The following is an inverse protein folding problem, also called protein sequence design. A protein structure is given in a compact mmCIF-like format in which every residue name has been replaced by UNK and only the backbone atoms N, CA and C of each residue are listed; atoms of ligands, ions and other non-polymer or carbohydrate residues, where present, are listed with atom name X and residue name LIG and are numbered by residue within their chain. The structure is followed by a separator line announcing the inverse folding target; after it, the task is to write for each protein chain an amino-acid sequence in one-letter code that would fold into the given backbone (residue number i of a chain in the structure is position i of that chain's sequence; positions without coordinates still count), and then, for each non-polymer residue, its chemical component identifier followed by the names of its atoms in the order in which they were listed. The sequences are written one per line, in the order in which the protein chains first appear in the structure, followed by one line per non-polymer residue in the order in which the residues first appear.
data_IF_418576801690
#
_entry.id   IF_418576801690
#
_cell.length_a   1.000
_cell.length_b   1.000
_cell.length_c   1.000
_cell.angle_alpha   90.00
_cell.angle_beta   90.00
_cell.angle_gamma   90.00
#
_symmetry.space_group_name_H-M   'P 1'
#
loop_
_entity.id
_entity.type
_entity.pdbx_description
1 polymer ?
#
# COMPACT_ATOMS: atom_id res chain seq x y z
N UNK A 1 61.40 42.44 64.53
CA UNK A 1 60.66 43.28 63.80
C UNK A 1 60.23 42.31 62.62
N UNK A 2 58.68 42.46 62.46
CA UNK A 2 57.74 41.65 61.37
C UNK A 2 57.90 43.34 60.28
N UNK A 3 57.73 42.85 58.50
CA UNK A 3 56.63 42.46 58.13
C UNK A 3 57.14 41.28 56.68
N UNK A 4 56.69 40.41 56.19
CA UNK A 4 55.19 40.42 55.73
C UNK A 4 54.92 41.24 54.57
N UNK A 5 54.93 39.96 52.92
CA UNK A 5 53.68 40.06 52.31
C UNK A 5 54.12 39.08 51.32
N UNK A 6 52.88 37.64 51.35
CA UNK A 6 52.64 37.03 50.06
C UNK A 6 52.23 38.05 49.17
N UNK A 7 52.07 36.55 47.70
CA UNK A 7 51.52 36.73 46.65
C UNK A 7 50.22 35.81 46.23
N UNK A 8 49.32 36.23 45.94
CA UNK A 8 47.70 35.61 46.15
C UNK A 8 47.79 34.60 45.65
N UNK A 9 47.69 33.42 45.92
CA UNK A 9 46.95 31.94 44.89
C UNK A 9 45.16 31.91 45.55
N UNK A 10 44.86 32.10 44.58
CA UNK A 10 43.37 31.48 44.63
C UNK A 10 43.22 30.18 44.69
N UNK A 11 43.23 29.79 45.68
CA UNK A 11 42.22 28.80 46.05
C UNK A 11 40.71 29.23 46.40
N UNK A 12 39.74 28.67 45.53
CA UNK A 12 38.60 28.54 45.97
C UNK A 12 37.74 26.95 46.27
N UNK A 13 37.85 26.79 47.61
CA UNK A 13 37.23 26.31 48.38
C UNK A 13 35.35 25.78 48.16
N UNK A 14 35.19 24.33 48.08
CA UNK A 14 33.55 24.05 48.56
C UNK A 14 33.51 24.94 49.84
N UNK A 15 31.93 25.74 49.29
CA UNK A 15 30.65 25.52 50.72
C UNK A 15 29.48 25.37 50.09
N UNK A 16 28.41 24.05 50.45
CA UNK A 16 27.64 23.69 50.21
C UNK A 16 26.60 24.79 50.81
N UNK A 17 25.53 25.00 50.17
CA UNK A 17 24.03 25.46 50.85
C UNK A 17 23.09 24.57 50.58
N UNK A 18 22.13 23.94 51.48
CA UNK A 18 21.11 23.45 51.88
C UNK A 18 20.61 24.81 51.12
N UNK A 19 19.19 25.20 50.52
CA UNK A 19 17.33 25.35 51.03
C UNK A 19 17.02 25.20 49.98
N UNK A 20 15.89 24.00 50.16
CA UNK A 20 14.42 23.76 50.12
C UNK A 20 13.60 24.92 49.38
N UNK A 21 12.72 24.47 47.61
CA UNK A 21 11.46 24.46 47.67
C UNK A 21 10.67 25.72 46.74
N UNK A 22 10.06 25.77 45.99
CA UNK A 22 9.13 24.72 45.95
C UNK A 22 9.22 23.99 44.32
N UNK A 23 8.59 22.82 44.02
CA UNK A 23 7.75 22.15 43.79
C UNK A 23 6.99 22.86 42.27
N UNK A 24 7.90 22.52 40.85
CA UNK A 24 7.35 22.52 39.67
C UNK A 24 7.72 20.99 38.71
N UNK A 25 7.43 20.01 40.01
CA UNK A 25 7.36 18.68 39.30
C UNK A 25 6.29 18.47 38.83
N UNK A 26 6.05 18.60 37.24
CA UNK A 26 5.17 17.74 36.27
C UNK A 26 6.09 16.75 36.26
N UNK A 27 6.24 15.97 37.14
CA UNK A 27 6.70 14.49 36.95
C UNK A 27 5.22 14.50 35.89
N UNK A 28 5.41 14.40 34.78
CA UNK A 28 4.83 13.69 33.70
C UNK A 28 4.76 12.42 33.65
N UNK A 29 3.92 11.54 34.86
CA UNK A 29 2.88 10.23 34.63
C UNK A 29 2.50 10.81 33.09
N UNK A 30 3.18 9.91 32.52
CA UNK A 30 2.30 9.51 31.06
C UNK A 30 0.88 8.92 31.26
N UNK A 31 -0.27 9.15 32.46
CA UNK A 31 -0.93 8.91 32.37
C UNK A 31 -1.38 8.03 31.08
N UNK A 32 -1.75 6.91 31.26
CA UNK A 32 -2.55 6.30 29.97
C UNK A 32 -3.80 6.46 29.85
N UNK A 33 -4.13 7.86 28.82
CA UNK A 33 -5.17 8.54 28.45
C UNK A 33 -5.04 8.18 26.98
N UNK A 34 -6.20 7.07 26.76
CA UNK A 34 -7.01 7.31 25.41
C UNK A 34 -7.83 7.89 25.21
N UNK A 35 -7.54 8.63 24.05
CA UNK A 35 -8.48 9.44 23.48
C UNK A 35 -9.80 9.01 22.98
N UNK A 36 -9.20 7.98 22.04
CA UNK A 36 -10.29 7.33 21.13
C UNK A 36 -10.46 5.80 21.84
N UNK A 37 -11.75 5.24 21.34
CA UNK A 37 -12.06 4.06 22.07
C UNK A 37 -13.16 3.63 21.27
N UNK A 38 -13.01 2.00 20.91
CA UNK A 38 -14.38 1.50 20.68
C UNK A 38 -14.66 0.26 21.61
N UNK A 39 -16.25 0.60 21.53
CA UNK A 39 -17.11 -0.52 22.51
C UNK A 39 -17.71 -1.44 21.20
N UNK A 40 -17.19 -2.43 22.10
CA UNK A 40 -17.69 -3.82 21.36
C UNK A 40 -18.89 -4.74 22.37
N UNK A 41 -19.74 -5.00 21.05
CA UNK A 41 -20.96 -6.01 21.86
C UNK A 41 -20.89 -6.98 21.19
N UNK A 42 -21.17 -8.34 21.80
CA UNK A 42 -21.58 -9.86 21.05
C UNK A 42 -22.40 -9.41 19.50
N UNK A 43 -23.80 -8.92 20.18
CA UNK A 43 -24.73 -8.76 19.02
C UNK A 43 -24.57 -7.40 18.57
N UNK A 44 -23.57 -6.97 18.28
CA UNK A 44 -23.55 -5.34 17.75
C UNK A 44 -24.22 -4.68 18.05
N UNK A 45 -24.39 -2.66 17.74
CA UNK A 45 -25.09 -1.70 18.28
C UNK A 45 -26.05 -1.73 17.43
N UNK A 46 -26.75 -2.61 16.25
CA UNK A 46 -27.59 -2.11 15.22
C UNK A 46 -28.90 -2.42 15.01
N UNK A 47 -28.83 -2.96 16.18
CA UNK A 47 -30.95 -2.98 16.78
C UNK A 47 -30.96 -1.93 17.97
N UNK A 48 -30.26 -1.74 18.70
CA UNK A 48 -30.06 -0.56 20.03
C UNK A 48 -30.44 1.00 18.92
N UNK A 49 -31.51 1.73 19.71
CA UNK A 49 -32.06 2.53 19.57
C UNK A 49 -30.71 3.36 19.48
N UNK A 50 -30.16 4.98 19.15
CA UNK A 50 -29.12 5.47 18.82
C UNK A 50 -29.58 6.41 20.22
N UNK A 51 -30.88 7.15 20.55
CA UNK A 51 -30.96 7.72 21.59
C UNK A 51 -30.74 7.21 23.01
N UNK A 52 -31.13 5.91 23.36
CA UNK A 52 -30.80 4.85 24.54
C UNK A 52 -29.18 5.00 24.84
N UNK A 53 -28.80 4.66 23.36
CA UNK A 53 -26.76 4.68 23.58
C UNK A 53 -26.55 5.89 23.95
N UNK A 54 -26.83 6.83 23.54
CA UNK A 54 -26.34 8.55 23.63
C UNK A 54 -26.94 8.79 25.08
N UNK A 55 -27.83 8.35 25.57
CA UNK A 55 -28.61 8.30 27.06
C UNK A 55 -27.19 7.58 28.04
N UNK A 56 -27.58 6.17 27.89
CA UNK A 56 -26.41 5.67 28.23
C UNK A 56 -25.08 5.80 28.51
N UNK A 57 -24.26 5.91 27.31
CA UNK A 57 -22.93 6.88 27.92
C UNK A 57 -22.79 8.36 28.28
N UNK A 58 -23.56 9.25 28.56
CA UNK A 58 -23.80 10.16 29.22
C UNK A 58 -24.41 10.20 30.45
N UNK A 59 -25.13 8.84 30.82
CA UNK A 59 -25.41 8.63 32.13
C UNK A 59 -24.41 8.02 32.90
N UNK A 60 -23.41 7.23 32.30
CA UNK A 60 -22.09 6.42 32.57
C UNK A 60 -21.07 7.29 33.45
N UNK A 61 -20.64 8.32 31.97
CA UNK A 61 -19.55 8.31 31.90
C UNK A 61 -19.30 9.71 31.63
N UNK A 62 -20.89 11.18 31.57
CA UNK A 62 -20.57 12.18 31.12
C UNK A 62 -20.99 12.37 29.93
N UNK A 63 -20.65 13.64 29.21
CA UNK A 63 -21.03 14.55 27.92
C UNK A 63 -19.29 14.30 27.00
N UNK A 64 -19.50 13.12 26.12
CA UNK A 64 -18.21 12.77 25.42
C UNK A 64 -18.33 13.65 24.14
N UNK A 65 -17.05 14.25 23.43
CA UNK A 65 -16.95 14.66 22.00
C UNK A 65 -17.62 14.59 20.90
N UNK A 66 -17.33 12.96 20.62
CA UNK A 66 -17.94 11.99 19.40
C UNK A 66 -18.47 10.99 20.04
N UNK A 67 -19.68 10.72 19.75
CA UNK A 67 -19.95 9.02 19.65
C UNK A 67 -20.88 8.96 18.00
N UNK A 68 -19.80 7.85 17.04
CA UNK A 68 -20.19 7.42 16.26
C UNK A 68 -20.79 5.82 15.98
N UNK A 69 -21.49 5.11 15.13
CA UNK A 69 -21.09 3.96 14.70
C UNK A 69 -20.68 3.66 13.56
N UNK A 70 -20.00 2.58 13.56
CA UNK A 70 -18.63 2.10 13.04
C UNK A 70 -19.48 1.12 11.26
N UNK A 71 -19.13 1.17 10.87
CA UNK A 71 -19.38 0.31 9.53
C UNK A 71 -19.13 -1.14 9.80
N UNK A 72 -18.52 -1.62 11.29
CA UNK A 72 -18.78 -3.04 11.56
C UNK A 72 -19.60 -3.03 12.89
N UNK A 73 -20.40 -2.06 13.14
CA UNK A 73 -21.56 -1.81 13.88
C UNK A 73 -21.19 -1.55 14.92
N UNK A 74 -19.64 -1.75 15.71
CA UNK A 74 -19.16 -1.14 16.88
C UNK A 74 -19.72 0.41 17.03
N UNK A 75 -19.47 0.67 18.13
CA UNK A 75 -19.04 1.94 18.50
C UNK A 75 -17.93 3.09 18.72
N UNK A 76 -18.07 4.12 17.90
CA UNK A 76 -16.87 4.77 18.35
C UNK A 76 -16.89 5.60 19.35
N UNK A 77 -15.59 6.03 20.14
CA UNK A 77 -15.94 7.09 21.29
C UNK A 77 -14.86 8.46 21.07
N UNK A 78 -14.88 9.60 21.55
CA UNK A 78 -13.95 10.33 21.27
C UNK A 78 -14.11 10.99 22.73
N UNK A 79 -13.26 10.73 23.85
CA UNK A 79 -13.61 11.37 24.79
C UNK A 79 -12.75 12.61 25.53
N UNK A 80 -13.07 13.67 26.16
CA UNK A 80 -12.32 15.21 26.16
C UNK A 80 -11.53 14.62 27.60
N UNK A 81 -11.63 14.34 28.54
CA UNK A 81 -10.75 14.07 29.52
C UNK A 81 -10.52 12.67 29.99
N UNK A 82 -8.83 12.67 30.85
CA UNK A 82 -8.95 11.74 31.64
C UNK A 82 -9.41 10.94 32.54
N UNK A 83 -10.03 11.37 33.54
CA UNK A 83 -10.96 11.19 34.23
C UNK A 83 -12.29 9.94 33.56
N UNK A 84 -12.68 10.71 32.21
CA UNK A 84 -13.61 9.92 31.59
C UNK A 84 -13.24 8.58 30.79
N UNK A 85 -11.44 8.92 30.44
CA UNK A 85 -10.82 7.55 29.71
C UNK A 85 -10.66 6.47 30.65
N UNK A 86 -10.52 6.50 31.97
CA UNK A 86 -10.14 6.32 33.16
C UNK A 86 -11.25 4.93 33.46
N UNK A 87 -12.82 6.14 33.91
CA UNK A 87 -13.97 5.29 34.06
C UNK A 87 -14.83 4.82 32.75
N UNK A 88 -14.15 4.69 31.31
CA UNK A 88 -14.52 3.86 30.28
C UNK A 88 -13.41 2.71 30.11
N UNK A 89 -12.70 2.81 30.44
CA UNK A 89 -11.98 1.45 30.39
C UNK A 89 -12.29 -0.02 31.95
N UNK A 90 -12.60 1.00 33.01
CA UNK A 90 -13.67 0.34 33.90
C UNK A 90 -14.76 -0.62 33.17
N UNK A 91 -15.47 0.25 32.69
CA UNK A 91 -16.81 -0.18 32.00
C UNK A 91 -17.29 -1.46 31.33
N UNK A 92 -18.33 -2.39 31.91
CA UNK A 92 -18.17 -3.87 31.88
C UNK A 92 -19.68 -3.61 31.33
N UNK A 93 -20.42 -2.79 31.62
CA UNK A 93 -22.42 -3.04 31.21
C UNK A 93 -22.60 -1.54 30.66
N UNK A 94 -23.24 -1.11 29.91
CA UNK A 94 -24.36 -0.43 29.51
C UNK A 94 -25.66 -0.76 29.38
N UNK A 95 -26.39 0.21 30.03
CA UNK A 95 -27.40 -0.63 30.07
C UNK A 95 -27.86 -2.06 30.44
N UNK A 96 -28.01 -2.87 30.01
CA UNK A 96 -28.38 -4.22 30.19
C UNK A 96 -27.83 -5.22 29.22
N UNK A 97 -26.71 -4.04 28.43
CA UNK A 97 -25.83 -4.59 27.42
C UNK A 97 -24.51 -4.88 27.87
N UNK A 98 -23.81 -6.95 27.86
CA UNK A 98 -22.49 -6.46 28.25
C UNK A 98 -21.57 -5.64 27.22
N UNK A 99 -20.69 -4.93 27.27
CA UNK A 99 -19.98 -4.15 26.60
C UNK A 99 -18.65 -4.07 26.87
N UNK A 100 -17.27 -4.57 26.09
CA UNK A 100 -15.95 -4.62 25.95
C UNK A 100 -15.40 -3.48 25.17
N UNK A 101 -14.72 -2.97 26.16
CA UNK A 101 -14.12 -1.41 26.17
C UNK A 101 -12.85 -1.83 25.77
N UNK A 102 -12.67 -1.25 24.20
CA UNK A 102 -11.09 -1.33 23.84
C UNK A 102 -10.28 0.37 23.35
N UNK A 103 -9.14 0.46 23.82
CA UNK A 103 -8.66 1.60 22.93
C UNK A 103 -8.41 1.44 21.42
N UNK A 104 -9.04 2.94 20.61
CA UNK A 104 -8.91 2.60 19.62
C UNK A 104 -7.50 2.18 18.81
N UNK A 105 -6.91 1.18 17.75
CA UNK A 105 -5.56 0.82 17.43
C UNK A 105 -4.76 1.80 17.13
N UNK A 106 -5.46 2.53 16.20
CA UNK A 106 -4.17 3.12 15.43
C UNK A 106 -4.58 5.07 15.85
N UNK A 107 -5.50 5.58 16.16
CA UNK A 107 -5.99 6.84 16.51
C UNK A 107 -5.59 7.36 17.76
N UNK A 108 -5.22 6.63 18.55
CA UNK A 108 -4.35 6.74 20.14
C UNK A 108 -3.10 7.13 19.30
N UNK A 109 -2.15 6.70 18.63
CA UNK A 109 -1.20 6.84 18.21
C UNK A 109 -0.56 7.50 17.30
N UNK A 110 0.75 8.42 16.98
CA UNK A 110 1.36 9.10 15.64
C UNK A 110 1.83 7.54 15.95
N UNK A 111 2.34 7.41 14.22
CA UNK A 111 2.97 6.45 13.29
C UNK A 111 3.79 7.66 12.78
N UNK A 112 4.97 6.98 12.35
CA UNK A 112 6.31 7.38 11.48
C UNK A 112 7.28 6.72 11.16
N UNK A 113 7.95 6.74 10.37
CA UNK A 113 9.13 6.22 9.25
C UNK A 113 10.24 6.80 9.80
N UNK A 114 11.33 6.87 10.43
CA UNK A 114 12.77 6.98 10.22
C UNK A 114 13.55 5.90 9.18
N UNK A 115 14.30 6.55 8.30
CA UNK A 115 15.24 6.16 7.60
C UNK A 115 16.53 6.88 8.02
N UNK A 116 17.53 6.56 8.36
CA UNK A 116 18.75 6.71 8.80
C UNK A 116 19.98 5.41 7.98
N UNK A 117 20.64 5.95 7.13
CA UNK A 117 22.19 5.25 6.75
C UNK A 117 23.34 4.46 7.77
N UNK A 118 23.47 5.59 9.09
CA UNK A 118 24.22 5.06 10.05
C UNK A 118 23.29 3.91 10.96
N UNK A 119 22.43 3.52 10.42
CA UNK A 119 21.83 2.62 11.30
C UNK A 119 21.95 1.48 10.46
N UNK A 120 22.50 1.32 9.27
CA UNK A 120 22.62 0.42 8.31
C UNK A 120 23.18 -1.08 8.75
N UNK A 121 24.16 -0.97 9.66
CA UNK A 121 25.22 -2.27 10.43
C UNK A 121 24.36 -2.12 11.84
N UNK A 122 23.32 -1.79 12.30
CA UNK A 122 23.24 -1.88 13.27
C UNK A 122 22.04 -3.33 13.86
N UNK A 123 22.09 -3.43 14.67
CA UNK A 123 21.25 -5.05 15.29
C UNK A 123 19.51 -4.52 15.32
N UNK A 124 18.52 -5.01 14.92
CA UNK A 124 17.34 -4.93 15.13
C UNK A 124 17.22 -4.62 16.47
N UNK A 125 18.41 -5.13 17.28
CA UNK A 125 18.06 -5.72 19.05
C UNK A 125 18.36 -4.62 19.85
N UNK A 126 19.61 -4.00 19.37
CA UNK A 126 20.42 -2.89 19.55
C UNK A 126 19.59 -1.45 19.68
N UNK A 127 18.52 -1.54 18.35
CA UNK A 127 17.56 -0.29 18.20
C UNK A 127 16.40 -0.54 19.30
N UNK A 128 16.19 -1.65 19.53
CA UNK A 128 15.14 -1.54 20.10
C UNK A 128 15.08 -1.19 21.58
N UNK A 129 16.56 -2.00 22.21
CA UNK A 129 17.15 -1.19 23.47
C UNK A 129 17.54 0.23 23.28
N UNK A 130 17.73 0.51 22.63
CA UNK A 130 17.76 2.08 22.45
C UNK A 130 17.01 2.92 22.15
N UNK A 131 15.71 2.34 21.91
CA UNK A 131 14.61 3.10 21.62
C UNK A 131 13.66 2.68 22.54
N UNK A 132 13.65 2.00 23.80
CA UNK A 132 12.89 1.73 25.19
C UNK A 132 11.88 2.58 25.16
N UNK A 133 12.39 3.85 25.15
CA UNK A 133 11.31 4.82 25.57
C UNK A 133 10.10 5.27 24.84
N UNK A 134 10.45 4.95 23.63
CA UNK A 134 8.96 4.54 22.53
C UNK A 134 8.43 3.49 23.34
N UNK A 135 6.85 3.28 22.71
CA UNK A 135 6.01 2.35 23.55
C UNK A 135 6.05 1.35 22.36
N UNK A 136 6.13 1.52 21.04
CA UNK A 136 6.51 0.69 20.55
C UNK A 136 7.05 0.86 19.10
N UNK A 137 8.26 -0.08 18.94
CA UNK A 137 9.16 0.22 17.36
C UNK A 137 9.25 -1.46 16.64
N UNK A 138 9.32 -0.92 15.46
CA UNK A 138 9.33 -2.45 14.70
C UNK A 138 10.37 -2.01 13.68
N UNK A 139 11.74 -2.54 13.78
CA UNK A 139 12.59 -2.27 12.59
C UNK A 139 12.60 -3.41 12.24
N UNK A 140 13.20 -2.77 11.04
CA UNK A 140 13.03 -3.62 9.44
C UNK A 140 13.61 -3.34 8.42
N UNK A 141 14.57 -4.07 7.63
CA UNK A 141 15.89 -3.64 6.41
C UNK A 141 15.09 -4.75 5.63
N UNK A 142 14.98 -4.12 4.21
CA UNK A 142 14.40 -4.66 3.18
C UNK A 142 15.55 -4.61 1.78
N UNK A 143 16.22 -5.54 1.66
CA UNK A 143 17.32 -5.23 0.73
C UNK A 143 15.97 -5.44 -0.78
N UNK A 144 15.73 -4.95 -1.65
CA UNK A 144 14.45 -5.04 -3.00
C UNK A 144 15.68 -4.76 -3.92
N UNK A 145 16.03 -6.08 -4.55
CA UNK A 145 16.80 -5.92 -5.85
C UNK A 145 15.99 -5.26 -6.67
N UNK A 146 16.55 -3.92 -7.55
CA UNK A 146 15.32 -3.53 -8.52
C UNK A 146 16.19 -3.58 -9.84
N UNK A 147 15.58 -3.90 -10.56
CA UNK A 147 16.33 -4.07 -12.26
C UNK A 147 16.54 -2.58 -13.03
N UNK A 148 17.57 -2.43 -13.45
CA UNK A 148 17.71 -0.93 -14.30
C UNK A 148 16.67 -0.94 -15.09
N UNK A 149 15.52 0.49 -15.40
CA UNK A 149 14.45 0.42 -15.93
C UNK A 149 14.84 0.55 -17.00
N UNK A 150 14.51 -0.47 -18.35
CA UNK A 150 14.23 -0.21 -19.74
C UNK A 150 13.06 0.12 -20.14
N UNK A 151 13.43 1.56 -20.55
CA UNK A 151 11.63 2.05 -21.28
C UNK A 151 11.24 1.10 -22.32
N UNK A 152 10.19 1.00 -22.64
CA UNK A 152 9.48 0.30 -23.63
C UNK A 152 9.54 1.07 -24.55
N UNK A 153 10.44 0.51 -25.64
CA UNK A 153 10.79 0.82 -27.17
C UNK A 153 9.61 1.44 -27.67
N UNK A 154 9.28 2.85 -27.98
CA UNK A 154 8.17 3.57 -28.15
C UNK A 154 7.61 2.96 -29.38
N UNK A 155 6.49 2.67 -29.37
CA UNK A 155 5.36 2.51 -30.64
C UNK A 155 5.23 3.84 -31.42
N UNK A 156 5.13 3.57 -32.91
CA UNK A 156 4.98 4.91 -34.19
C UNK A 156 3.96 4.43 -34.21
N UNK A 157 2.65 5.57 -33.94
CA UNK A 157 1.33 5.50 -34.05
C UNK A 157 1.03 5.53 -35.51
N UNK A 158 1.39 5.73 -36.57
CA UNK A 158 2.29 5.90 -38.04
C UNK A 158 2.07 4.71 -38.24
N UNK A 159 3.29 3.83 -38.28
CA UNK A 159 3.49 2.68 -38.80
C UNK A 159 3.44 1.29 -37.89
N UNK A 160 2.87 1.64 -36.63
CA UNK A 160 2.90 0.54 -35.43
C UNK A 160 4.16 -0.36 -35.13
N UNK A 161 4.97 -0.05 -35.86
CA UNK A 161 6.58 -0.25 -35.54
C UNK A 161 7.23 0.09 -33.96
N UNK A 162 7.86 -0.88 -33.41
CA UNK A 162 8.84 -0.14 -32.35
C UNK A 162 10.02 0.27 -32.80
N UNK A 163 10.37 1.49 -32.32
CA UNK A 163 11.86 2.04 -32.29
C UNK A 163 11.63 3.46 -32.84
N UNK A 164 10.98 3.89 -32.51
CA UNK A 164 11.07 5.72 -33.62
C UNK A 164 9.71 6.46 -32.90
N UNK A 165 9.55 7.57 -33.32
CA UNK A 165 8.42 8.41 -33.23
C UNK A 165 8.05 8.59 -34.37
N UNK A 166 6.32 9.08 -34.79
CA UNK A 166 5.58 9.66 -35.53
C UNK A 166 6.53 10.65 -36.61
N UNK A 167 7.37 10.85 -35.95
CA UNK A 167 8.28 12.51 -36.96
C UNK A 167 9.58 12.22 -38.03
N UNK A 168 9.91 10.69 -37.90
CA UNK A 168 11.12 10.33 -38.05
C UNK A 168 10.51 8.98 -38.71
N UNK A 169 9.29 8.70 -38.67
CA UNK A 169 8.64 7.25 -39.91
C UNK A 169 8.22 7.58 -41.14
N UNK A 170 9.28 6.53 -41.55
CA UNK A 170 9.28 6.28 -42.99
C UNK A 170 8.53 5.57 -43.77
N UNK A 171 7.63 4.70 -42.49
CA UNK A 171 6.44 4.04 -43.13
C UNK A 171 5.29 4.29 -43.58
N UNK A 172 4.64 3.24 -43.74
CA UNK A 172 3.39 3.25 -44.38
C UNK A 172 2.11 3.63 -43.42
N UNK A 173 1.09 4.36 -43.04
CA UNK A 173 -0.41 3.98 -42.22
C UNK A 173 -0.47 2.56 -41.90
N UNK A 174 -0.49 1.85 -40.90
CA UNK A 174 -0.65 0.93 -40.42
C UNK A 174 -1.63 0.68 -39.21
N UNK A 175 -2.20 -0.36 -39.18
CA UNK A 175 -3.18 -0.65 -37.84
C UNK A 175 -2.60 -1.31 -37.30
N UNK A 176 -2.62 -1.72 -36.12
CA UNK A 176 -2.21 -1.89 -35.05
C UNK A 176 -2.52 -4.18 -35.27
N UNK A 177 -3.40 -4.10 -35.69
CA UNK A 177 -3.80 -5.87 -36.31
C UNK A 177 -3.02 -6.42 -37.79
N UNK A 178 -3.44 -5.17 -38.67
CA UNK A 178 -2.09 -5.31 -39.73
C UNK A 178 -0.88 -5.48 -39.41
N UNK A 179 -0.12 -4.47 -38.45
CA UNK A 179 0.77 -4.75 -38.10
C UNK A 179 1.43 -5.51 -37.61
N UNK A 180 0.47 -6.47 -36.71
CA UNK A 180 1.15 -7.61 -36.15
C UNK A 180 1.15 -9.07 -37.42
N UNK A 181 -0.18 -9.09 -37.98
CA UNK A 181 -0.34 -9.58 -39.38
C UNK A 181 1.00 -9.77 -39.98
N UNK A 182 1.52 -8.29 -40.41
CA UNK A 182 3.01 -8.18 -41.06
C UNK A 182 3.77 -8.83 -41.01
N UNK A 183 4.12 -8.38 -38.99
CA UNK A 183 5.11 -8.75 -38.47
C UNK A 183 5.28 -10.56 -38.45
N UNK A 184 4.16 -11.54 -38.14
CA UNK A 184 4.17 -12.66 -38.85
C UNK A 184 4.26 -13.25 -39.93
N UNK A 185 3.81 -12.47 -41.00
CA UNK A 185 4.11 -12.95 -41.97
C UNK A 185 5.72 -12.91 -42.29
N UNK A 186 6.33 -11.42 -41.86
CA UNK A 186 7.67 -11.29 -42.36
C UNK A 186 8.76 -11.78 -41.39
N UNK A 187 8.30 -13.03 -40.10
CA UNK A 187 8.79 -14.13 -39.47
C UNK A 187 8.69 -15.42 -40.00
N UNK A 188 7.95 -15.87 -40.64
CA UNK A 188 7.43 -17.01 -41.44
C UNK A 188 7.95 -16.92 -43.20
N UNK A 189 8.06 -15.70 -43.79
CA UNK A 189 8.93 -15.80 -44.85
C UNK A 189 10.50 -16.34 -44.70
N UNK A 190 10.98 -17.31 -45.21
CA UNK A 190 11.96 -17.52 -45.33
C UNK A 190 12.93 -16.80 -45.95
N UNK A 191 13.93 -16.58 -45.68
CA UNK A 191 15.51 -15.63 -46.07
C UNK A 191 15.73 -16.46 -47.66
N UNK A 192 15.83 -15.20 -48.65
CA UNK A 192 16.59 -16.17 -49.76
C UNK A 192 17.17 -16.99 -50.06
N UNK A 193 17.18 -18.62 -50.50
CA UNK A 193 17.91 -19.64 -50.65
C UNK A 193 17.33 -20.60 -49.19
N UNK A 194 16.19 -20.51 -48.30
CA UNK A 194 15.78 -20.96 -47.65
C UNK A 194 14.33 -21.58 -48.41
N UNK A 195 13.76 -23.06 -48.14
CA UNK A 195 12.65 -23.88 -48.59
C UNK A 195 11.18 -22.93 -47.37
N UNK A 196 10.53 -22.81 -47.56
CA UNK A 196 9.05 -22.49 -46.98
C UNK A 196 8.62 -23.59 -45.73
N UNK A 197 9.03 -25.00 -46.41
CA UNK A 197 9.11 -26.14 -45.01
C UNK A 197 9.58 -25.94 -44.01
N UNK A 198 10.83 -25.16 -44.39
CA UNK A 198 12.16 -25.31 -43.40
C UNK A 198 11.85 -24.58 -42.35
N UNK A 199 11.16 -23.14 -42.50
CA UNK A 199 10.33 -21.74 -41.86
C UNK A 199 9.17 -22.49 -40.75
N UNK A 200 8.33 -22.97 -41.76
CA UNK A 200 6.91 -23.28 -40.92
C UNK A 200 7.41 -24.07 -39.66
N UNK A 201 7.61 -24.43 -39.55
CA UNK A 201 7.89 -25.33 -37.99
C UNK A 201 8.76 -24.70 -37.03
N UNK A 202 8.95 -22.90 -37.57
CA UNK A 202 9.29 -21.71 -35.70
C UNK A 202 8.50 -21.38 -35.30
N UNK A 203 8.36 -22.24 -33.97
CA UNK A 203 7.64 -21.19 -32.44
C UNK A 203 8.51 -20.24 -32.21
N UNK A 204 7.79 -18.61 -32.86
CA UNK A 204 7.75 -17.61 -32.34
C UNK A 204 7.53 -17.15 -31.55
N UNK A 205 8.23 -16.90 -30.28
CA UNK A 205 7.28 -15.86 -29.11
C UNK A 205 6.58 -14.61 -29.51
N UNK A 206 5.58 -14.53 -29.18
CA UNK A 206 4.87 -13.00 -29.33
C UNK A 206 6.04 -12.27 -28.06
N UNK A 207 6.47 -11.73 -28.39
CA UNK A 207 7.02 -10.35 -27.45
C UNK A 207 6.12 -9.85 -26.72
N UNK A 208 5.43 -10.85 -25.97
CA UNK A 208 4.50 -10.17 -24.30
C UNK A 208 5.00 -8.85 -23.97
N UNK A 209 4.85 -7.66 -24.23
CA UNK A 209 5.03 -6.42 -23.15
C UNK A 209 5.22 -7.48 -21.66
N UNK A 210 5.86 -7.24 -20.92
CA UNK A 210 5.63 -7.65 -20.28
C UNK A 210 4.62 -7.69 -19.13
N UNK A 211 3.31 -8.11 -18.75
CA UNK A 211 1.82 -8.11 -18.09
C UNK A 211 2.60 -8.73 -16.87
N UNK A 212 2.09 -7.90 -15.20
CA UNK A 212 2.53 -7.85 -14.45
C UNK A 212 1.68 -9.48 -13.55
N UNK A 213 2.20 -10.12 -12.66
CA UNK A 213 1.50 -11.44 -11.85
C UNK A 213 0.64 -10.86 -11.31
N UNK A 214 -0.49 -10.87 -11.19
CA UNK A 214 -1.28 -10.62 -9.62
C UNK A 214 -3.05 -11.38 -10.41
N UNK A 215 -3.30 -12.15 -9.35
CA UNK A 215 -5.10 -12.38 -9.35
C UNK A 215 -5.08 -14.26 -10.49
N UNK A 216 -5.17 -14.93 -10.14
CA UNK A 216 -6.14 -16.35 -10.55
C UNK A 216 -7.40 -16.41 -9.95
N UNK A 217 -8.23 -17.39 -10.71
CA UNK A 217 -9.17 -17.40 -10.33
C UNK A 217 -8.67 -19.17 -10.80
N UNK A 218 -9.30 -20.24 -10.07
CA UNK A 218 -9.58 -21.51 -10.48
C UNK A 218 -10.84 -21.84 -11.10
N UNK A 219 -10.74 -23.12 -12.25
CA UNK A 219 -11.39 -24.35 -12.04
C UNK A 219 -11.77 -24.76 -13.23
N UNK A 220 -10.99 -25.54 -13.83
CA UNK A 220 -11.29 -27.50 -13.68
C UNK A 220 -11.80 -27.60 -15.07
N UNK A 221 -11.08 -28.91 -15.67
CA UNK A 221 -11.27 -30.04 -16.62
C UNK A 221 -12.17 -29.90 -17.80
N UNK A 222 -10.73 -30.20 -18.70
CA UNK A 222 -11.09 -31.39 -19.77
C UNK A 222 -11.84 -31.26 -21.40
N UNK A 223 -11.50 -31.00 -22.50
CA UNK A 223 -11.17 -32.62 -22.96
C UNK A 223 -11.04 -32.12 -24.68
N UNK A 224 -10.17 -32.85 -25.00
CA UNK A 224 -9.77 -32.69 -26.66
C UNK A 224 -10.92 -33.00 -27.92
N UNK A 225 -10.28 -32.06 -29.07
CA UNK A 225 -10.80 -32.64 -29.97
C UNK A 225 -10.06 -31.62 -31.28
N UNK A 226 -10.23 -32.66 -32.23
CA UNK A 226 -9.68 -32.65 -33.35
C UNK A 226 -10.25 -31.46 -34.27
N UNK A 227 -9.42 -30.87 -35.60
CA UNK A 227 -9.45 -30.30 -36.17
C UNK A 227 -10.63 -30.72 -37.29
N UNK A 228 -12.24 -30.09 -37.52
CA UNK A 228 -12.97 -30.53 -38.53
C UNK A 228 -12.83 -30.15 -39.57
N UNK A 229 -12.86 -30.39 -40.80
CA UNK A 229 -12.61 -29.84 -41.90
C UNK A 229 -13.85 -29.84 -42.51
N UNK A 230 -13.62 -28.20 -42.83
CA UNK A 230 -14.86 -27.74 -44.05
C UNK A 230 -14.37 -28.15 -45.49
N UNK A 231 -15.29 -28.60 -46.17
CA UNK A 231 -15.07 -29.05 -47.66
C UNK A 231 -16.06 -27.57 -47.97
N UNK A 232 -15.50 -27.27 -49.27
CA UNK A 232 -15.77 -26.46 -50.19
C UNK A 232 -16.66 -27.07 -51.51
N UNK A 233 -18.02 -26.29 -51.53
CA UNK A 233 -18.85 -27.06 -52.14
C UNK A 233 -18.85 -26.12 -53.70
N UNK A 234 -18.87 -27.16 -54.81
CA UNK A 234 -18.53 -26.57 -56.33
C UNK A 234 -19.96 -25.72 -56.92
N UNK A 235 -19.92 -24.85 -57.72
CA UNK A 235 -20.32 -23.95 -58.85
C UNK A 235 -21.96 -23.40 -58.75
N UNK A 236 -22.01 -22.32 -59.53
CA UNK A 236 -22.61 -22.34 -61.11
C UNK A 236 -22.31 -20.45 -61.80
N UNK A 237 -21.87 -20.97 -62.85
CA UNK A 237 -22.16 -19.83 -63.99
C UNK A 237 -22.89 -19.36 -64.34
N UNK A 238 -23.19 -18.07 -64.53
CA UNK A 238 -24.17 -17.37 -65.56
C UNK A 238 -23.47 -16.30 -66.27
N UNK A 239 -23.34 -16.48 -67.74
CA UNK A 239 -22.95 -15.53 -68.26
C UNK A 239 -23.83 -14.23 -68.81
N UNK A 240 -23.54 -13.14 -69.38
CA UNK A 240 -24.36 -12.09 -69.98
C UNK A 240 -23.74 -11.18 -71.07
N UNK A 241 -23.92 -10.64 -71.96
CA UNK A 241 -23.00 -10.24 -72.97
C UNK A 241 -22.47 -8.85 -72.88
N UNK A 242 -21.95 -8.01 -73.39
CA UNK A 242 -21.54 -6.75 -73.81
C UNK A 242 -21.90 -6.61 -75.54
N UNK A 243 -22.52 -5.14 -75.49
CA UNK A 243 -22.64 -5.06 -76.97
C UNK A 243 -21.86 -3.73 -77.15
N UNK A 244 -21.30 -3.89 -78.14
CA UNK A 244 -20.31 -2.51 -78.84
C UNK A 244 -21.59 -2.30 -79.81
N UNK A 245 -20.99 -0.49 -79.50
CA UNK A 245 -21.93 0.91 -80.57
C UNK A 245 -21.04 1.02 -81.27
N UNK A 246 -20.60 1.08 -83.06
CA UNK A 246 -20.02 1.89 -83.73
C UNK A 246 -19.64 3.36 -83.91
#
# INVERSE_FOLDING_TARGET
MEPSRNSPSLEQQVVSDKNDIPSNTQQQEFSDFARFFVLKTPNTFSTVSPFLIEKAITSSIGPVKTIRKMRSGDLFLEVASAKQSSALRTLRKMAHIDITVVPHNTLNYSRGVISAADLLNVSTEEIKENMVDQKSVKAAYLHCPVRPYIPNPPRCFQCQRFGHSKTVCRGQPTCSRCAEARRVVSLRTPVSGKSYASAANKTYQTIAIQVDASTAPKSEQSESVKPTTIAVDTRKTVSTPLTVKD
#
